data_IF_067120062636
#
_entry.id   IF_067120062636
#
_cell.length_a   1.000
_cell.length_b   1.000
_cell.length_c   1.000
_cell.angle_alpha   90.00
_cell.angle_beta   90.00
_cell.angle_gamma   90.00
#
_symmetry.space_group_name_H-M   'P 1'
#
loop_
_entity.id
_entity.type
_entity.pdbx_description
1 polymer ?
#
# COMPACT_ATOMS: atom_id res chain seq x y z
N UNK A 1 -17.86 5.82 1.66
CA UNK A 1 -17.05 5.51 2.95
C UNK A 1 -15.54 6.36 2.79
N UNK A 2 -15.27 6.53 3.81
CA UNK A 2 -13.41 7.37 3.20
C UNK A 2 -12.74 6.01 2.91
N UNK A 3 -12.03 6.49 2.00
CA UNK A 3 -10.76 5.41 1.46
C UNK A 3 -9.67 6.43 1.14
N UNK A 4 -8.56 5.57 0.66
CA UNK A 4 -7.30 6.43 0.05
C UNK A 4 -6.90 5.46 -1.18
N UNK A 5 -6.58 6.35 -2.19
CA UNK A 5 -6.64 5.58 -3.26
C UNK A 5 -5.20 6.59 -4.23
N UNK A 6 -4.69 5.41 -3.93
CA UNK A 6 -3.01 5.91 -4.48
C UNK A 6 -2.41 5.37 -6.46
N UNK A 7 -2.13 5.85 -6.93
CA UNK A 7 -1.54 5.41 -8.21
C UNK A 7 -0.12 5.82 -8.59
N UNK A 8 0.66 5.18 -8.37
CA UNK A 8 1.75 5.00 -8.98
C UNK A 8 2.33 4.28 -10.41
N UNK A 9 2.88 5.33 -11.07
CA UNK A 9 4.02 4.68 -12.18
C UNK A 9 5.56 4.45 -11.98
N UNK A 10 6.01 3.28 -12.50
CA UNK A 10 7.26 3.25 -12.23
C UNK A 10 8.29 2.68 -12.90
N UNK A 11 9.15 2.14 -13.01
CA UNK A 11 10.21 1.76 -14.46
C UNK A 11 10.70 0.20 -13.61
N UNK A 12 10.51 -0.32 -12.63
CA UNK A 12 10.69 -1.85 -12.40
C UNK A 12 10.31 -2.72 -12.64
N UNK A 13 11.06 -3.87 -13.41
CA UNK A 13 9.96 -5.33 -13.73
C UNK A 13 9.17 -5.45 -12.26
N UNK A 14 8.27 -6.21 -12.95
CA UNK A 14 7.33 -6.77 -11.97
C UNK A 14 7.61 -7.51 -10.68
N UNK A 15 8.55 -8.24 -10.90
CA UNK A 15 9.72 -8.99 -9.79
C UNK A 15 9.83 -7.98 -9.08
N UNK A 16 10.43 -7.30 -9.51
CA UNK A 16 11.33 -5.93 -8.76
C UNK A 16 10.13 -4.95 -7.75
N UNK A 17 9.28 -4.55 -8.70
CA UNK A 17 7.83 -3.69 -7.91
C UNK A 17 7.20 -4.93 -6.78
N UNK A 18 7.02 -6.30 -7.05
CA UNK A 18 6.79 -7.30 -6.05
C UNK A 18 7.55 -7.58 -4.62
N UNK A 19 9.14 -7.26 -4.90
CA UNK A 19 9.72 -7.37 -4.05
C UNK A 19 9.60 -5.74 -2.60
N UNK A 20 9.76 -4.78 -3.90
CA UNK A 20 9.38 -3.61 -3.24
C UNK A 20 7.97 -3.50 -2.49
N UNK A 21 7.33 -3.53 -3.19
CA UNK A 21 5.99 -4.00 -1.94
C UNK A 21 5.42 -4.69 -1.24
N UNK A 22 6.11 -5.95 -1.07
CA UNK A 22 6.73 -6.71 -0.02
C UNK A 22 7.39 -6.11 1.07
N UNK A 23 7.93 -4.92 0.96
CA UNK A 23 8.75 -4.56 1.69
C UNK A 23 8.04 -3.01 2.66
N UNK A 24 6.70 -2.70 1.58
CA UNK A 24 6.09 -1.68 2.21
C UNK A 24 5.14 -2.06 2.88
N UNK A 25 4.75 -3.59 2.49
CA UNK A 25 3.79 -4.21 3.28
C UNK A 25 4.21 -4.60 4.78
N UNK A 26 5.58 -4.99 4.65
CA UNK A 26 6.34 -5.04 6.29
C UNK A 26 6.41 -4.33 7.11
N UNK A 27 6.71 -2.94 6.10
CA UNK A 27 6.54 -1.18 7.58
C UNK A 27 5.54 -1.28 7.60
N UNK A 28 4.05 -1.42 7.32
CA UNK A 28 2.70 -1.67 7.40
C UNK A 28 2.39 -2.31 8.51
N UNK A 29 2.76 -3.48 8.53
CA UNK A 29 2.49 -4.70 9.57
C UNK A 29 3.03 -4.14 11.01
N UNK A 30 4.29 -3.70 10.76
CA UNK A 30 5.22 -3.06 11.55
C UNK A 30 4.92 -2.10 12.19
N UNK A 31 4.18 -0.69 12.06
CA UNK A 31 3.63 0.28 12.04
C UNK A 31 2.66 0.37 12.64
N UNK A 32 1.36 -0.35 11.89
CA UNK A 32 0.15 -0.60 11.92
C UNK A 32 -0.62 -1.92 12.47
N UNK A 33 0.01 -2.84 12.89
CA UNK A 33 -0.23 -3.93 12.73
C UNK A 33 -1.19 -4.82 12.23
N UNK A 34 -0.97 -4.57 11.04
CA UNK A 34 -2.14 -4.76 10.19
C UNK A 34 -1.45 -6.41 9.43
N UNK A 35 -1.89 -7.46 9.15
CA UNK A 35 -1.95 -8.60 8.55
C UNK A 35 -1.52 -8.90 6.97
N UNK A 36 -1.20 -9.59 6.47
CA UNK A 36 -1.18 -9.13 5.21
C UNK A 36 -1.04 -10.81 4.06
N UNK A 37 -1.49 -10.79 3.03
CA UNK A 37 -1.00 -12.33 2.44
C UNK A 37 -0.91 -11.58 0.46
N UNK A 38 -0.32 -12.28 -0.50
CA UNK A 38 -0.17 -12.47 -1.33
C UNK A 38 -1.30 -13.02 -2.24
N UNK A 39 -2.49 -12.68 -3.16
CA UNK A 39 -3.23 -13.71 -3.94
C UNK A 39 -2.77 -12.84 -5.43
N UNK A 40 -2.46 -13.70 -6.18
CA UNK A 40 -1.44 -13.56 -7.32
C UNK A 40 -0.36 -12.33 -7.32
N UNK A 41 -0.86 -11.06 -8.11
CA UNK A 41 0.12 -9.72 -8.12
C UNK A 41 -0.72 -8.95 -7.13
N UNK A 42 -1.92 -9.62 -6.34
CA UNK A 42 -2.12 -8.20 -5.55
C UNK A 42 -2.20 -8.43 -3.44
N UNK A 43 -1.48 -7.48 -3.08
CA UNK A 43 -1.44 -8.02 -1.69
C UNK A 43 -2.54 -7.45 -1.34
N UNK A 44 -2.89 -8.07 -0.29
CA UNK A 44 -4.32 -7.91 0.46
C UNK A 44 -4.04 -7.76 2.17
N UNK A 45 -4.37 -6.54 2.63
CA UNK A 45 -4.11 -6.27 3.71
C UNK A 45 -5.32 -6.05 4.61
N UNK A 46 -5.28 -6.39 5.77
CA UNK A 46 -6.66 -5.75 6.83
C UNK A 46 -5.76 -6.32 8.73
N UNK A 47 -6.44 -5.24 9.15
CA UNK A 47 -6.73 -5.38 10.45
C UNK A 47 -8.02 -4.54 11.02
N UNK A 48 -8.33 -5.06 12.00
CA UNK A 48 -10.02 -4.29 12.59
C UNK A 48 -9.93 -2.78 12.51
N UNK A 49 -10.90 -2.41 11.29
CA UNK A 49 -10.87 -0.90 11.26
C UNK A 49 -10.51 -0.75 9.47
N UNK A 50 -9.35 -1.74 9.40
CA UNK A 50 -8.70 -0.74 7.72
C UNK A 50 -8.74 -2.52 7.25
N UNK A 51 -9.12 -2.29 6.15
CA UNK A 51 -9.17 -2.87 4.52
C UNK A 51 -8.75 -2.28 3.62
N UNK A 52 -7.83 -3.47 2.65
CA UNK A 52 -7.20 -2.81 1.42
C UNK A 52 -6.22 -3.45 0.88
N UNK A 53 -5.89 -2.98 -0.73
CA UNK A 53 -4.88 -4.41 -1.05
C UNK A 53 -3.98 -3.03 -2.23
N UNK A 54 -3.48 -4.02 -2.60
CA UNK A 54 -2.16 -3.31 -3.49
C UNK A 54 -2.07 -3.85 -4.68
N UNK A 55 -2.70 -3.80 -5.71
CA UNK A 55 -2.09 -4.17 -7.13
C UNK A 55 -1.24 -3.78 -7.91
N UNK A 56 -0.28 -5.22 -8.25
CA UNK A 56 0.69 -4.68 -9.28
C UNK A 56 0.11 -5.03 -10.83
N UNK A 57 1.03 -3.69 -11.58
CA UNK A 57 0.59 -4.11 -12.85
C UNK A 57 2.03 -3.78 -13.59
N UNK A 58 1.82 -3.89 -14.90
CA UNK A 58 2.79 -3.39 -15.26
C UNK A 58 3.21 -2.09 -15.47
N UNK A 59 4.62 -1.94 -14.91
CA UNK A 59 4.72 -0.17 -14.47
C UNK A 59 3.91 0.96 -13.96
N UNK A 60 3.28 -0.09 -12.86
CA UNK A 60 2.06 0.59 -11.87
C UNK A 60 1.75 -0.13 -11.51
N UNK A 61 1.61 0.58 -10.38
CA UNK A 61 1.04 0.23 -8.46
C UNK A 61 -0.25 0.97 -8.33
N UNK A 62 -1.37 0.48 -8.03
CA UNK A 62 -2.62 0.28 -7.40
C UNK A 62 -3.12 0.64 -6.05
N UNK A 63 -3.05 1.33 -5.59
CA UNK A 63 -3.29 0.67 -3.99
C UNK A 63 -4.07 1.44 -3.44
N UNK A 64 -5.76 0.61 -2.47
CA UNK A 64 -6.68 0.93 -2.10
C UNK A 64 -6.58 0.77 -0.95
N UNK A 65 -7.08 1.72 0.15
CA UNK A 65 -7.15 1.66 1.72
C UNK A 65 -8.97 2.30 1.91
N UNK A 66 -9.56 1.17 2.40
CA UNK A 66 -10.81 1.49 3.38
C UNK A 66 -10.71 1.45 4.86
N UNK A 67 -10.83 2.78 5.35
CA UNK A 67 -10.73 3.09 7.15
C UNK A 67 -12.30 2.85 7.37
N UNK A 68 -12.20 2.22 8.51
CA UNK A 68 -13.52 2.40 8.92
C UNK A 68 -13.79 3.40 10.17
N UNK A 69 -15.08 4.32 10.65
CA UNK A 69 -15.59 5.23 10.69
C UNK A 69 -14.36 5.77 11.96
N UNK A 70 -14.03 4.93 12.84
CA UNK A 70 -13.18 5.69 13.92
C UNK A 70 -11.64 5.44 13.64
N UNK A 71 -11.17 5.17 12.22
CA UNK A 71 -9.75 5.28 11.70
C UNK A 71 -10.02 6.97 10.94
N UNK A 72 -10.86 7.18 10.58
CA UNK A 72 -11.20 8.25 9.69
C UNK A 72 -10.43 9.25 9.81
N UNK A 73 -10.02 9.69 11.06
CA UNK A 73 -9.07 11.49 11.12
C UNK A 73 -7.79 10.72 11.59
N UNK A 74 -7.61 9.47 11.01
CA UNK A 74 -5.63 8.88 10.71
C UNK A 74 -5.81 9.18 9.16
N UNK A 75 -6.74 9.36 8.33
CA UNK A 75 -6.41 9.55 7.02
C UNK A 75 -5.37 9.81 6.48
N UNK A 76 -4.80 11.39 6.58
CA UNK A 76 -3.72 11.85 6.87
C UNK A 76 -2.46 11.58 6.95
N UNK A 77 -2.81 11.13 8.34
CA UNK A 77 -1.16 10.42 8.57
C UNK A 77 -0.80 9.06 7.66
N UNK A 78 -1.85 8.20 7.76
CA UNK A 78 -1.60 6.81 6.80
C UNK A 78 -1.58 7.13 5.87
N UNK A 79 -2.01 7.79 4.55
CA UNK A 79 -1.52 8.06 3.75
C UNK A 79 -0.02 9.08 3.48
N UNK A 80 0.27 9.58 4.19
CA UNK A 80 1.56 10.53 4.04
C UNK A 80 2.28 9.52 4.61
N UNK A 81 2.11 8.20 5.17
CA UNK A 81 3.00 6.83 5.79
C UNK A 81 3.26 6.06 4.34
N UNK A 82 2.17 5.69 3.71
CA UNK A 82 2.15 5.17 2.70
C UNK A 82 2.93 5.61 1.32
N UNK A 83 2.95 7.11 1.39
CA UNK A 83 3.96 7.34 0.28
C UNK A 83 5.52 7.88 0.46
N UNK A 84 5.30 7.83 1.49
CA UNK A 84 6.88 7.51 2.23
C UNK A 84 7.49 6.58 2.11
N UNK A 85 7.12 5.52 2.28
CA UNK A 85 7.10 4.03 2.01
C UNK A 85 7.62 3.70 0.84
N UNK A 86 6.60 4.07 -0.21
CA UNK A 86 6.21 4.01 -1.85
C UNK A 86 7.73 4.83 -2.46
N UNK A 87 8.00 5.99 -1.85
CA UNK A 87 9.24 5.99 -2.54
C UNK A 87 10.22 5.87 -2.11
N UNK A 88 10.46 5.20 -1.22
CA UNK A 88 11.89 5.08 -0.46
C UNK A 88 11.69 3.59 -1.69
N UNK A 89 11.17 3.01 -1.46
CA UNK A 89 11.70 1.59 -2.24
C UNK A 89 11.03 1.78 -3.66
N UNK A 90 10.46 2.56 -4.07
CA UNK A 90 9.89 2.40 -5.66
C UNK A 90 11.06 3.71 -6.07
N UNK A 91 10.80 4.66 -5.83
CA UNK A 91 11.12 5.96 -5.55
C UNK A 91 10.30 6.83 -6.19
N UNK A 92 10.76 8.61 -6.58
CA UNK A 92 9.62 9.33 -6.69
C UNK A 92 8.88 9.13 -8.15
N UNK A 93 7.93 9.43 -8.23
CA UNK A 93 7.12 9.17 -9.15
C UNK A 93 7.75 10.05 -10.56
N UNK A 94 7.57 9.50 -11.50
CA UNK A 94 8.19 10.28 -12.55
C UNK A 94 7.65 10.82 -13.80
#
# INVERSE_FOLDING_TARGET
>A
MPSIQISRKHTRSLKEARVAIEHVAEKLAEKFAVEYEWRGNTLHFERMGVNGNIQLGRGKVDILVQLGFLLMALRGPIETEIHRYIDKELGPEE
#
